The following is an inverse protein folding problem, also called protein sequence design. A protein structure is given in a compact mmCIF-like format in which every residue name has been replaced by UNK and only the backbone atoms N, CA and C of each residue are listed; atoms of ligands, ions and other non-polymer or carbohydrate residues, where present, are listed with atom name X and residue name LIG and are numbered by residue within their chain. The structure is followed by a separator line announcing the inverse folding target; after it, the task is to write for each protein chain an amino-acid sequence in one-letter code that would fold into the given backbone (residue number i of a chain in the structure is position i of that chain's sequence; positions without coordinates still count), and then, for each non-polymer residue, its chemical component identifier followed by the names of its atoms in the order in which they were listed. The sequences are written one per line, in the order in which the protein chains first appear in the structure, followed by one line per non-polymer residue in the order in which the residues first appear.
data_IF_196549529087
#
_entry.id   IF_196549529087
#
_cell.length_a   1.000
_cell.length_b   1.000
_cell.length_c   1.000
_cell.angle_alpha   90.00
_cell.angle_beta   90.00
_cell.angle_gamma   90.00
#
_symmetry.space_group_name_H-M   'P 1'
#
loop_
_entity.id
_entity.type
_entity.pdbx_description
1 polymer ?
#
# COMPACT_ATOMS: atom_id res chain seq x y z
N UNK A 1 20.33 -0.95 -20.58
CA UNK A 1 20.09 0.42 -19.49
C UNK A 1 20.78 1.32 -20.42
N UNK A 2 20.09 2.36 -20.71
CA UNK A 2 20.52 3.59 -20.98
C UNK A 2 22.02 3.98 -19.88
N UNK A 3 23.26 4.60 -20.84
CA UNK A 3 24.53 4.54 -20.05
C UNK A 3 23.28 6.07 -18.83
N UNK A 4 24.26 6.27 -17.49
CA UNK A 4 23.81 7.05 -16.82
C UNK A 4 23.95 8.41 -17.30
N UNK A 5 22.90 8.84 -17.50
CA UNK A 5 22.28 10.40 -18.25
C UNK A 5 22.75 11.19 -16.69
N UNK A 6 23.20 11.97 -16.40
CA UNK A 6 23.91 13.07 -15.33
C UNK A 6 23.03 14.43 -15.52
N UNK A 7 22.64 14.68 -16.73
CA UNK A 7 21.77 15.82 -17.15
C UNK A 7 20.57 15.50 -16.40
N UNK A 8 20.15 14.01 -16.44
CA UNK A 8 18.52 14.20 -15.45
C UNK A 8 18.76 14.73 -13.86
N UNK A 9 20.55 14.81 -13.38
CA UNK A 9 20.44 15.61 -11.97
C UNK A 9 19.79 16.78 -12.02
N UNK A 10 19.45 17.35 -10.76
CA UNK A 10 18.25 18.38 -10.37
C UNK A 10 19.78 19.13 -10.69
N UNK A 11 19.85 20.39 -11.40
CA UNK A 11 21.17 21.48 -11.08
C UNK A 11 21.46 22.22 -9.71
N UNK A 12 20.08 22.22 -8.95
CA UNK A 12 20.08 22.16 -7.20
C UNK A 12 21.04 21.12 -6.41
N UNK A 13 20.70 20.06 -7.08
CA UNK A 13 21.73 18.79 -6.27
C UNK A 13 23.41 19.01 -6.91
N UNK A 14 23.94 19.47 -8.06
CA UNK A 14 24.98 19.55 -8.36
C UNK A 14 25.65 20.57 -7.58
N UNK A 15 24.56 21.60 -7.41
CA UNK A 15 25.11 23.28 -6.80
C UNK A 15 25.36 22.57 -5.21
N UNK A 16 24.48 21.72 -4.74
CA UNK A 16 25.01 21.51 -3.49
C UNK A 16 25.98 20.88 -3.19
N UNK A 17 26.57 19.80 -4.40
CA UNK A 17 27.87 18.88 -3.78
C UNK A 17 28.41 19.77 -4.59
N UNK A 18 28.52 21.06 -5.31
CA UNK A 18 29.96 21.62 -5.46
C UNK A 18 29.92 22.63 -4.31
N UNK A 19 28.85 23.06 -3.27
CA UNK A 19 29.29 23.69 -2.19
C UNK A 19 30.29 22.82 -1.17
N UNK A 20 29.75 21.13 -1.11
CA UNK A 20 30.21 20.86 -0.14
C UNK A 20 31.91 20.59 -0.59
N UNK A 21 32.16 20.84 -1.93
CA UNK A 21 33.48 20.57 -3.03
C UNK A 21 34.47 21.63 -2.51
N UNK A 22 33.61 23.02 -2.73
CA UNK A 22 34.55 24.33 -2.31
C UNK A 22 34.81 24.28 -0.82
N UNK A 23 34.04 23.77 0.35
CA UNK A 23 34.66 23.23 1.60
C UNK A 23 35.07 22.22 1.71
N UNK A 24 36.25 21.41 1.11
CA UNK A 24 37.14 20.77 1.26
C UNK A 24 36.56 19.11 1.13
N UNK A 25 35.18 18.78 0.78
CA UNK A 25 34.48 17.67 0.92
C UNK A 25 34.21 17.31 0.25
N UNK A 26 33.91 16.14 -0.30
CA UNK A 26 33.54 15.04 -1.61
C UNK A 26 31.89 14.33 -1.42
N UNK A 27 31.15 14.90 -1.85
CA UNK A 27 29.22 14.71 -2.06
C UNK A 27 29.32 13.41 -3.34
N UNK A 28 28.20 12.46 -2.59
CA UNK A 28 28.23 11.30 -3.60
C UNK A 28 26.36 11.12 -3.37
N UNK A 29 26.33 11.05 -4.96
CA UNK A 29 24.86 10.66 -4.77
C UNK A 29 25.15 9.27 -4.01
N UNK A 30 23.59 9.28 -3.59
CA UNK A 30 23.30 7.57 -3.21
C UNK A 30 22.36 7.05 -3.25
N UNK A 31 21.97 5.63 -2.85
CA UNK A 31 20.78 5.24 -2.55
C UNK A 31 19.83 4.82 -3.54
N UNK A 32 18.60 5.17 -2.98
CA UNK A 32 17.67 5.21 -3.96
C UNK A 32 17.64 6.37 -5.52
N UNK A 33 18.20 6.88 -5.40
CA UNK A 33 18.40 8.36 -6.33
C UNK A 33 19.22 7.83 -7.60
N UNK A 34 20.74 6.78 -6.98
CA UNK A 34 20.90 6.20 -8.42
C UNK A 34 20.64 4.91 -9.04
N UNK A 35 19.76 4.51 -8.13
CA UNK A 35 18.41 3.28 -9.14
C UNK A 35 17.74 4.05 -9.79
N UNK A 36 16.78 5.13 -9.66
CA UNK A 36 15.75 5.75 -10.05
C UNK A 36 16.76 6.72 -11.66
N UNK A 37 17.47 6.86 -11.47
CA UNK A 37 18.25 7.56 -12.71
C UNK A 37 18.83 6.26 -13.27
N UNK A 38 19.25 5.45 -13.24
CA UNK A 38 19.31 3.92 -13.90
C UNK A 38 17.97 4.02 -15.01
N UNK A 39 16.69 3.74 -14.01
CA UNK A 39 15.71 3.65 -14.83
C UNK A 39 15.27 4.92 -15.50
N UNK A 40 15.89 5.57 -16.00
CA UNK A 40 15.71 6.77 -16.47
C UNK A 40 14.52 7.89 -15.66
N UNK A 41 14.41 7.25 -14.11
CA UNK A 41 13.39 8.40 -13.63
C UNK A 41 14.41 9.63 -13.10
N UNK A 42 13.88 10.94 -12.76
CA UNK A 42 13.92 11.99 -12.22
C UNK A 42 14.03 11.66 -10.50
N UNK A 43 15.08 11.48 -9.19
CA UNK A 43 14.63 11.29 -8.19
C UNK A 43 13.90 12.71 -7.38
N UNK A 44 13.29 12.00 -6.62
CA UNK A 44 12.01 13.50 -5.77
C UNK A 44 12.93 14.15 -4.56
N UNK A 45 13.46 12.83 -3.80
CA UNK A 45 14.00 13.18 -2.67
C UNK A 45 15.79 12.59 -2.72
N UNK A 46 16.61 13.52 -3.27
CA UNK A 46 17.50 13.18 -3.58
C UNK A 46 18.63 12.50 -2.24
N UNK A 47 19.09 11.19 -1.97
CA UNK A 47 19.85 11.31 -1.09
C UNK A 47 21.78 11.30 -1.60
N UNK A 48 22.10 12.07 -0.75
CA UNK A 48 23.70 12.65 -0.45
C UNK A 48 24.21 12.31 0.88
N UNK A 49 25.89 11.38 0.16
CA UNK A 49 26.53 11.20 1.45
C UNK A 49 27.98 12.09 1.36
N UNK A 50 28.25 12.91 2.42
CA UNK A 50 29.45 13.68 2.17
C UNK A 50 30.33 13.13 2.83
N UNK A 51 31.43 13.20 2.33
CA UNK A 51 32.81 12.55 2.73
C UNK A 51 34.14 13.86 3.30
N UNK A 52 34.77 13.99 3.87
CA UNK A 52 36.33 14.75 4.53
C UNK A 52 35.66 15.44 5.32
N UNK A 53 33.97 15.96 5.47
CA UNK A 53 34.40 17.15 6.29
C UNK A 53 33.43 16.53 7.46
N UNK A 54 34.23 17.20 8.42
CA UNK A 54 33.86 17.04 9.83
C UNK A 54 32.33 17.08 9.88
N UNK A 55 31.42 16.90 11.35
CA UNK A 55 30.01 17.19 11.55
C UNK A 55 30.14 19.36 11.98
N UNK A 56 30.66 19.38 12.50
CA UNK A 56 30.13 21.01 12.46
C UNK A 56 30.94 21.62 11.18
N UNK A 57 31.59 21.62 10.62
CA UNK A 57 32.06 22.04 9.27
C UNK A 57 30.75 21.61 8.09
N UNK A 58 30.66 20.34 8.38
CA UNK A 58 29.23 20.16 7.00
C UNK A 58 27.60 20.94 7.89
N UNK A 59 27.36 20.93 9.38
CA UNK A 59 26.65 21.58 9.79
C UNK A 59 26.83 23.37 9.25
N UNK A 60 27.92 24.02 9.27
CA UNK A 60 28.24 25.17 8.83
C UNK A 60 28.03 25.84 7.49
N UNK A 61 28.08 24.58 6.63
CA UNK A 61 28.31 24.53 5.19
C UNK A 61 26.69 24.52 5.00
N UNK A 62 26.33 23.39 5.61
CA UNK A 62 24.60 23.59 5.30
C UNK A 62 23.63 24.51 5.58
N UNK A 63 24.26 25.47 6.46
CA UNK A 63 23.84 26.85 7.13
C UNK A 63 23.38 27.71 5.89
N UNK A 64 24.30 27.62 4.94
CA UNK A 64 24.51 28.60 4.15
C UNK A 64 23.25 28.34 2.65
N UNK A 65 23.12 26.94 2.58
CA UNK A 65 22.83 26.36 1.21
C UNK A 65 20.90 27.04 1.15
N UNK A 66 20.47 26.46 2.90
CA UNK A 66 19.09 27.24 2.91
C UNK A 66 18.16 26.65 4.19
N UNK A 67 17.04 26.21 3.94
CA UNK A 67 16.55 26.18 5.63
C UNK A 67 17.29 24.23 5.94
N UNK A 68 17.34 24.16 6.55
CA UNK A 68 17.73 23.05 7.36
C UNK A 68 17.51 22.19 8.37
N UNK A 69 16.90 21.66 8.52
CA UNK A 69 16.25 20.75 9.74
C UNK A 69 17.22 19.42 9.94
N UNK A 70 17.53 19.26 11.48
CA UNK A 70 18.23 17.84 12.03
C UNK A 70 17.26 16.65 12.15
N UNK A 71 17.33 15.69 11.34
CA UNK A 71 16.20 15.00 11.61
C UNK A 71 17.06 13.26 12.12
N UNK A 72 16.84 13.27 13.23
CA UNK A 72 17.20 11.81 14.05
C UNK A 72 18.55 12.13 14.73
N UNK A 73 18.78 12.57 16.18
CA UNK A 73 19.65 13.26 16.88
C UNK A 73 20.97 11.66 16.69
N UNK A 74 20.39 10.60 16.92
CA UNK A 74 20.92 9.49 16.80
C UNK A 74 22.03 8.93 15.26
N UNK A 75 21.57 9.52 14.26
CA UNK A 75 21.97 8.64 12.86
C UNK A 75 22.34 10.35 12.24
N UNK A 76 22.43 11.60 12.44
CA UNK A 76 23.04 12.69 11.75
C UNK A 76 22.60 13.02 10.26
N UNK A 77 21.38 12.95 9.85
CA UNK A 77 20.83 13.11 8.98
C UNK A 77 20.13 14.63 8.89
N UNK A 78 20.19 15.35 7.71
CA UNK A 78 20.17 16.74 7.40
C UNK A 78 18.90 16.92 6.75
N UNK A 79 17.99 17.12 6.63
CA UNK A 79 17.29 17.45 5.40
C UNK A 79 17.20 19.16 5.12
N UNK A 80 17.65 19.04 3.38
CA UNK A 80 18.08 20.76 3.19
C UNK A 80 17.06 20.76 2.06
N UNK A 81 15.93 21.81 2.30
CA UNK A 81 14.81 22.50 1.55
C UNK A 81 16.01 23.49 1.02
N UNK A 82 15.73 23.23 -0.72
CA UNK A 82 16.20 24.73 -1.83
C UNK A 82 15.84 24.12 -3.08
N UNK A 83 14.96 25.36 -3.52
CA UNK A 83 14.66 25.28 -4.70
C UNK A 83 13.46 24.35 -5.00
N UNK A 84 12.31 24.11 -3.90
CA UNK A 84 11.52 22.93 -4.39
C UNK A 84 11.39 21.69 -3.68
N UNK A 85 12.94 21.23 -3.54
CA UNK A 85 13.54 20.15 -3.31
C UNK A 85 13.70 19.71 -1.77
N UNK A 86 13.49 18.85 -1.51
CA UNK A 86 13.84 18.51 0.01
C UNK A 86 14.95 17.02 -0.23
N UNK A 87 16.62 17.19 0.15
CA UNK A 87 17.85 16.89 -0.12
C UNK A 87 17.57 16.20 1.19
N UNK A 88 18.18 14.63 1.24
CA UNK A 88 18.48 14.09 2.55
C UNK A 88 20.34 14.16 2.93
N UNK A 89 21.07 14.66 3.42
CA UNK A 89 22.63 14.37 3.29
C UNK A 89 22.86 13.82 4.58
N UNK A 90 23.55 13.22 4.69
CA UNK A 90 24.72 12.58 5.65
C UNK A 90 26.04 12.58 5.32
N UNK A 91 26.52 11.69 7.13
CA UNK A 91 27.76 11.86 7.04
C UNK A 91 28.23 10.04 6.57
N UNK A 92 29.22 9.46 5.80
CA UNK A 92 29.04 8.11 5.95
C UNK A 92 29.21 7.70 7.48
N UNK A 93 29.23 6.46 7.75
CA UNK A 93 29.00 6.16 8.86
C UNK A 93 29.01 4.36 9.02
N UNK A 94 29.59 4.08 10.03
CA UNK A 94 29.26 2.09 10.41
C UNK A 94 28.68 2.08 11.57
N UNK A 95 27.30 0.87 11.84
CA UNK A 95 26.65 0.61 12.33
C UNK A 95 27.37 -0.18 12.69
N UNK A 96 26.80 -0.90 14.47
CA UNK A 96 27.28 -2.02 14.95
C UNK A 96 26.36 -2.46 15.96
N UNK A 97 25.86 -3.62 15.69
CA UNK A 97 24.75 -4.17 16.62
C UNK A 97 25.37 -4.59 17.69
N UNK A 98 24.59 -3.51 18.82
CA UNK A 98 24.88 -3.70 20.32
C UNK A 98 24.02 -4.66 21.43
N UNK A 99 22.99 -5.10 20.83
CA UNK A 99 21.70 -6.02 21.29
C UNK A 99 20.68 -6.46 20.14
N UNK A 100 19.57 -6.69 20.86
CA UNK A 100 18.42 -7.03 20.56
C UNK A 100 17.76 -6.23 19.61
N UNK A 101 17.18 -6.57 18.09
CA UNK A 101 16.18 -5.24 18.01
C UNK A 101 17.07 -4.06 16.97
N UNK A 102 16.19 -2.97 16.57
CA UNK A 102 16.39 -1.59 15.61
C UNK A 102 16.97 -0.56 16.75
N UNK A 103 17.13 -0.53 18.05
CA UNK A 103 17.18 0.29 19.27
C UNK A 103 18.77 -0.20 19.34
N UNK A 104 18.90 -0.74 19.35
CA UNK A 104 20.26 -1.33 19.80
C UNK A 104 21.73 -1.33 19.03
N UNK A 105 22.04 -0.10 18.67
CA UNK A 105 22.90 0.26 17.14
C UNK A 105 24.46 1.15 18.03
N UNK A 106 25.35 1.36 17.97
CA UNK A 106 26.35 1.95 18.00
C UNK A 106 26.71 2.79 16.57
N UNK A 107 25.87 3.58 16.37
CA UNK A 107 26.70 4.53 15.08
C UNK A 107 27.62 5.59 15.17
N UNK A 108 28.52 5.26 14.42
CA UNK A 108 29.94 5.98 14.46
C UNK A 108 30.00 6.63 13.43
N UNK A 109 29.92 8.00 13.30
CA UNK A 109 30.03 8.27 11.71
C UNK A 109 31.56 8.76 11.52
N UNK A 110 32.13 8.67 10.42
CA UNK A 110 33.64 8.64 10.26
C UNK A 110 33.36 9.08 8.76
N UNK A 111 33.62 10.78 8.17
CA UNK A 111 33.73 11.24 7.10
C UNK A 111 35.05 10.95 6.50
N UNK A 112 35.95 9.81 6.89
CA UNK A 112 37.24 9.61 6.17
C UNK A 112 37.04 8.20 5.68
N UNK A 113 35.85 7.43 6.00
CA UNK A 113 35.83 5.85 5.80
C UNK A 113 35.83 5.83 4.59
N UNK A 114 36.08 4.31 3.74
CA UNK A 114 36.11 3.87 2.79
C UNK A 114 34.54 3.93 2.28
N UNK A 115 34.09 4.12 1.07
CA UNK A 115 33.16 4.35 0.29
C UNK A 115 32.44 2.75 0.29
N UNK A 116 33.13 1.51 -0.06
CA UNK A 116 33.05 0.63 -0.03
C UNK A 116 32.71 -0.33 1.43
N UNK A 117 33.37 0.35 2.20
CA UNK A 117 33.19 -0.27 3.92
C UNK A 117 31.83 0.41 3.95
N UNK A 118 31.54 2.09 3.92
CA UNK A 118 29.87 2.64 4.45
C UNK A 118 29.08 2.15 3.57
N UNK A 119 29.16 1.49 2.09
CA UNK A 119 28.15 0.93 1.65
C UNK A 119 27.28 -0.40 1.96
N UNK A 120 28.36 -1.45 2.89
CA UNK A 120 28.06 -2.73 3.47
C UNK A 120 27.41 -2.72 4.22
N UNK A 121 26.72 -1.62 4.83
CA UNK A 121 25.55 -1.30 5.73
C UNK A 121 24.47 -1.15 4.86
N UNK A 122 24.05 -0.86 3.40
CA UNK A 122 23.12 -1.09 2.99
C UNK A 122 22.14 -1.85 2.74
N UNK A 123 21.02 -1.86 2.64
CA UNK A 123 19.64 -3.30 2.44
C UNK A 123 20.39 -4.12 1.50
N UNK A 124 20.21 -3.51 -0.19
CA UNK A 124 20.02 -4.35 -1.08
C UNK A 124 21.19 -3.17 -1.96
N UNK A 125 21.88 -4.65 -2.82
CA UNK A 125 22.94 -3.87 -3.79
C UNK A 125 22.52 -2.94 -5.27
N UNK A 126 20.76 -3.07 -5.14
CA UNK A 126 20.37 -1.59 -6.24
C UNK A 126 20.32 -0.65 -5.43
N UNK A 127 20.75 0.02 -4.14
CA UNK A 127 20.31 1.05 -3.39
C UNK A 127 22.08 1.07 -3.02
N UNK A 128 22.87 0.27 -3.26
CA UNK A 128 24.34 0.39 -2.81
C UNK A 128 25.12 1.25 -3.42
N UNK A 129 25.09 1.40 -4.76
CA UNK A 129 25.47 2.03 -5.52
C UNK A 129 25.44 4.32 -5.43
N UNK A 130 26.32 4.65 -5.84
CA UNK A 130 27.15 5.98 -5.51
C UNK A 130 27.40 6.52 -6.83
N UNK A 131 26.80 8.04 -6.92
CA UNK A 131 27.32 8.70 -8.19
C UNK A 131 28.14 10.10 -7.58
N UNK A 132 29.32 10.53 -8.22
CA UNK A 132 29.57 11.94 -8.09
C UNK A 132 29.19 12.43 -9.25
N UNK A 133 28.03 13.72 -8.49
CA UNK A 133 27.26 14.53 -10.06
C UNK A 133 28.67 15.62 -10.33
N UNK A 134 29.40 15.58 -10.31
CA UNK A 134 30.48 16.65 -10.78
C UNK A 134 31.48 16.65 -11.66
N UNK A 135 31.76 14.90 -11.23
CA UNK A 135 32.55 14.57 -12.33
C UNK A 135 32.02 13.31 -13.04
N UNK A 136 30.90 13.08 -12.70
CA UNK A 136 29.75 11.45 -13.04
C UNK A 136 30.76 10.21 -12.43
N UNK A 137 31.47 10.43 -11.76
CA UNK A 137 32.10 9.00 -11.32
C UNK A 137 31.44 7.91 -10.56
N UNK A 138 31.16 6.58 -10.98
CA UNK A 138 29.69 5.92 -10.74
C UNK A 138 31.06 4.69 -9.97
N UNK A 139 30.12 4.17 -8.71
CA UNK A 139 30.36 3.53 -8.12
C UNK A 139 29.70 2.10 -7.60
N UNK A 140 30.09 1.05 -8.29
CA UNK A 140 29.04 0.25 -7.76
C UNK A 140 29.88 -1.48 -7.20
N UNK A 141 30.47 -1.27 -6.27
CA UNK A 141 31.12 -2.17 -5.56
C UNK A 141 30.45 -3.68 -5.34
N UNK A 142 28.67 -3.90 -5.53
CA UNK A 142 28.24 -5.34 -5.05
C UNK A 142 27.68 -5.44 -6.08
N UNK A 143 27.55 -5.03 -7.26
CA UNK A 143 26.80 -5.24 -8.57
C UNK A 143 25.77 -4.91 -8.65
N UNK A 144 25.22 -3.74 -7.80
CA UNK A 144 23.65 -3.46 -8.36
C UNK A 144 23.11 -3.02 -9.58
N UNK A 145 23.88 -2.30 -10.44
CA UNK A 145 23.72 -2.31 -11.87
C UNK A 145 23.44 -3.34 -13.19
N UNK A 146 23.84 -4.47 -12.75
CA UNK A 146 24.12 -5.72 -12.76
C UNK A 146 22.50 -6.17 -12.38
N UNK A 147 22.16 -6.67 -11.09
CA UNK A 147 21.24 -7.03 -10.44
C UNK A 147 19.74 -6.19 -10.32
N UNK A 148 20.20 -4.97 -10.85
CA UNK A 148 18.56 -3.73 -11.50
C UNK A 148 18.71 -4.41 -12.87
N UNK A 149 19.58 -4.62 -14.09
CA UNK A 149 19.05 -4.81 -14.92
C UNK A 149 18.87 -6.84 -15.10
N UNK A 150 19.53 -7.46 -14.13
CA UNK A 150 18.33 -8.73 -14.36
C UNK A 150 17.01 -8.87 -13.51
N UNK A 151 16.56 -7.75 -12.74
CA UNK A 151 15.18 -8.00 -12.10
C UNK A 151 15.72 -9.22 -10.78
N UNK A 152 17.27 -8.71 -10.06
CA UNK A 152 17.44 -9.26 -8.75
C UNK A 152 17.13 -9.06 -7.90
N UNK A 153 17.14 -8.90 -6.84
CA UNK A 153 16.93 -8.52 -5.29
C UNK A 153 17.95 -8.99 -4.46
N UNK A 154 18.99 -8.49 -4.30
CA UNK A 154 20.16 -9.24 -3.81
C UNK A 154 20.68 -8.40 -2.25
N UNK A 155 20.45 -8.91 -0.98
CA UNK A 155 21.35 -8.49 -0.39
C UNK A 155 23.05 -7.69 -0.40
N UNK A 156 23.46 -7.06 0.27
CA UNK A 156 24.49 -6.41 0.08
C UNK A 156 25.65 -6.99 0.90
N UNK A 157 25.60 -7.69 2.19
CA UNK A 157 26.51 -7.93 3.35
C UNK A 157 25.61 -8.54 4.33
N UNK A 158 26.44 -9.26 5.27
CA UNK A 158 25.66 -10.07 6.45
C UNK A 158 24.92 -8.31 7.35
N UNK A 159 25.51 -7.62 6.78
CA UNK A 159 24.70 -6.04 7.84
C UNK A 159 23.14 -6.47 7.58
N UNK A 160 22.82 -7.31 6.22
CA UNK A 160 20.85 -7.16 6.08
C UNK A 160 20.48 -7.72 7.39
N UNK A 161 21.27 -8.65 8.37
CA UNK A 161 20.89 -9.36 9.46
C UNK A 161 20.70 -8.04 10.57
N UNK A 162 20.80 -7.12 10.51
CA UNK A 162 21.08 -6.06 11.59
C UNK A 162 19.79 -5.57 11.81
N UNK A 163 18.65 -5.80 10.60
CA UNK A 163 17.18 -4.62 10.90
C UNK A 163 16.40 -5.92 9.63
N UNK A 164 15.60 -6.54 11.00
CA UNK A 164 14.41 -7.32 9.91
C UNK A 164 13.53 -6.67 9.01
N UNK A 165 13.47 -5.64 9.20
CA UNK A 165 12.58 -4.79 8.23
C UNK A 165 12.80 -4.66 7.26
N UNK A 166 14.19 -5.17 6.48
CA UNK A 166 14.18 -5.41 5.52
C UNK A 166 13.81 -6.10 4.42
N UNK A 167 13.51 -7.00 4.92
CA UNK A 167 12.75 -8.09 4.20
C UNK A 167 11.65 -7.52 3.44
N UNK A 168 10.56 -6.58 4.53
CA UNK A 168 9.59 -6.47 3.72
C UNK A 168 9.98 -4.83 3.20
N UNK A 169 10.82 -4.42 3.11
CA UNK A 169 11.68 -3.08 2.15
C UNK A 169 11.72 -3.92 1.46
N UNK A 170 11.96 -5.29 1.40
CA UNK A 170 12.60 -6.12 -0.29
C UNK A 170 11.37 -6.13 -1.14
N UNK A 171 9.81 -6.81 -0.01
CA UNK A 171 8.69 -6.79 -0.57
C UNK A 171 8.03 -5.64 -1.32
N UNK A 172 8.62 -4.31 -0.89
CA UNK A 172 7.81 -3.49 -1.33
C UNK A 172 8.86 -2.55 -2.55
N UNK A 173 10.46 -3.22 -2.75
CA UNK A 173 11.18 -2.98 -3.73
C UNK A 173 10.83 -4.09 -5.23
N UNK A 174 10.26 -5.12 -4.82
CA UNK A 174 10.13 -6.21 -5.60
C UNK A 174 8.80 -5.46 -6.01
N UNK A 175 7.97 -5.39 -5.34
CA UNK A 175 7.02 -4.95 -6.21
C UNK A 175 6.65 -3.44 -7.09
N UNK A 176 7.55 -2.39 -6.43
CA UNK A 176 8.28 -1.52 -7.39
C UNK A 176 9.27 -1.54 -8.31
N UNK A 177 9.50 -2.53 -8.62
CA UNK A 177 11.11 -2.64 -9.68
C UNK A 177 10.71 -4.50 -10.10
N UNK A 178 9.90 -4.99 -9.86
CA UNK A 178 9.59 -6.32 -10.12
C UNK A 178 10.39 -7.17 -10.39
N UNK A 179 11.27 -7.06 -9.16
CA UNK A 179 12.45 -8.27 -9.07
C UNK A 179 11.87 -9.17 -8.40
N UNK A 180 12.99 -10.42 -8.19
CA UNK A 180 12.83 -11.48 -7.95
C UNK A 180 13.96 -11.55 -6.51
N UNK A 181 13.45 -12.20 -5.54
CA UNK A 181 14.53 -12.51 -4.37
C UNK A 181 15.99 -13.54 -5.03
N UNK A 182 17.08 -13.37 -4.80
CA UNK A 182 18.17 -13.93 -4.55
C UNK A 182 18.21 -14.91 -3.77
N UNK A 183 19.13 -16.48 -4.15
CA UNK A 183 18.71 -17.64 -3.60
C UNK A 183 19.60 -17.15 -1.98
N UNK A 184 20.66 -16.42 -2.01
CA UNK A 184 21.07 -16.19 -0.50
C UNK A 184 20.77 -15.24 0.07
N UNK A 185 19.74 -14.30 -0.41
CA UNK A 185 19.24 -13.34 0.25
C UNK A 185 17.71 -14.04 0.81
N UNK A 186 17.14 -14.80 -0.12
CA UNK A 186 16.39 -15.68 0.48
C UNK A 186 16.77 -16.61 1.88
N UNK A 187 17.41 -17.41 1.97
CA UNK A 187 18.12 -17.94 3.23
C UNK A 187 18.30 -16.86 4.32
N UNK A 188 18.77 -15.79 4.18
CA UNK A 188 19.17 -14.90 5.26
C UNK A 188 17.69 -14.20 5.68
N UNK A 189 16.40 -14.28 5.02
CA UNK A 189 15.65 -13.60 4.87
C UNK A 189 14.90 -14.83 6.17
N UNK A 190 15.09 -15.58 5.94
CA UNK A 190 14.09 -16.94 6.73
C UNK A 190 14.97 -16.90 8.11
N UNK A 191 16.28 -16.81 7.59
CA UNK A 191 17.08 -16.74 9.52
C UNK A 191 16.56 -15.63 10.20
N UNK A 192 15.96 -14.42 9.37
CA UNK A 192 15.28 -13.06 10.32
C UNK A 192 13.91 -13.18 10.97
N UNK A 193 13.48 -14.14 10.43
CA UNK A 193 11.78 -14.77 11.02
C UNK A 193 11.75 -14.39 12.36
N UNK A 194 12.56 -15.10 13.08
CA UNK A 194 12.15 -14.86 14.82
C UNK A 194 12.34 -13.20 15.47
N UNK A 195 12.99 -12.51 14.62
CA UNK A 195 13.28 -11.42 14.99
C UNK A 195 12.10 -10.58 14.80
N UNK A 196 11.24 -11.06 13.47
CA UNK A 196 10.16 -9.99 12.97
C UNK A 196 9.14 -9.30 14.23
N UNK A 197 8.95 -9.83 15.21
CA UNK A 197 8.33 -9.40 16.32
C UNK A 197 8.92 -8.40 16.84
N UNK A 198 10.10 -8.07 16.69
CA UNK A 198 11.10 -6.77 17.30
C UNK A 198 10.27 -5.52 16.75
N UNK A 199 9.59 -5.83 15.34
CA UNK A 199 9.14 -4.80 14.71
C UNK A 199 7.80 -4.12 15.27
N UNK A 200 7.85 -2.71 15.13
CA UNK A 200 6.94 -2.07 15.52
C UNK A 200 5.80 -1.69 14.07
N UNK A 201 4.63 -1.78 14.57
CA UNK A 201 3.46 -1.66 13.61
C UNK A 201 3.10 -0.95 12.92
N UNK A 202 3.48 0.29 13.23
CA UNK A 202 4.04 2.07 11.99
C UNK A 202 5.36 1.68 11.00
N UNK A 203 6.24 0.85 11.53
CA UNK A 203 7.23 0.35 10.31
C UNK A 203 6.43 -0.62 9.53
N UNK A 204 5.81 -1.79 10.11
CA UNK A 204 5.72 -2.81 8.94
C UNK A 204 4.31 -2.04 8.18
N UNK A 205 3.74 -0.86 8.71
CA UNK A 205 2.47 -0.26 7.69
C UNK A 205 3.09 0.74 7.18
N UNK A 206 4.56 1.27 7.22
CA UNK A 206 4.96 1.98 6.08
C UNK A 206 5.09 1.38 4.86
N UNK A 207 5.45 0.28 5.28
CA UNK A 207 6.46 -1.15 4.21
C UNK A 207 5.21 -1.70 3.61
N UNK A 208 4.15 -2.25 4.06
CA UNK A 208 3.24 -2.17 3.22
C UNK A 208 2.15 -1.07 2.83
N UNK A 209 2.40 -0.18 3.21
CA UNK A 209 1.43 1.45 2.37
C UNK A 209 2.60 1.31 1.13
N UNK A 210 3.77 1.01 0.87
CA UNK A 210 4.39 1.25 -0.17
C UNK A 210 4.22 0.32 -1.01
N UNK A 211 3.83 -0.78 -0.45
CA UNK A 211 3.70 -1.93 -1.47
C UNK A 211 2.14 -1.61 -2.20
N UNK A 212 1.33 -1.45 -1.62
CA UNK A 212 0.21 -1.23 -1.83
C UNK A 212 -0.33 0.37 -3.22
N UNK A 213 0.76 1.16 -2.73
CA UNK A 213 1.20 1.93 -3.96
C UNK A 213 2.16 1.01 -5.10
N UNK A 214 2.52 0.46 -5.22
CA UNK A 214 3.40 -0.15 -5.92
C UNK A 214 3.09 -0.72 -7.25
N UNK A 215 3.67 -0.50 -8.30
CA UNK A 215 2.72 -0.88 -9.77
C UNK A 215 2.92 -2.84 -10.22
N UNK A 216 3.25 -3.40 -9.36
CA UNK A 216 3.55 -5.14 -9.23
C UNK A 216 3.38 -5.72 -8.46
N UNK A 217 2.16 -5.02 -7.25
CA UNK A 217 2.39 -5.98 -5.93
C UNK A 217 2.68 -7.45 -5.78
N UNK A 218 1.95 -7.90 -6.89
CA UNK A 218 2.33 -9.48 -6.89
C UNK A 218 4.31 -10.13 -6.63
N UNK A 219 4.79 -9.39 -7.34
CA UNK A 219 6.20 -9.56 -7.21
C UNK A 219 6.77 -9.16 -5.58
N UNK A 220 6.09 -8.36 -4.70
CA UNK A 220 5.71 -8.25 -3.11
C UNK A 220 5.69 -9.54 -2.51
N UNK A 221 4.10 -10.14 -2.98
CA UNK A 221 3.78 -10.87 -2.33
C UNK A 221 4.52 -12.35 -2.60
N UNK A 222 5.46 -12.61 -3.60
CA UNK A 222 6.61 -13.30 -3.87
C UNK A 222 7.43 -13.50 -2.94
N UNK A 223 8.36 -12.05 -2.68
CA UNK A 223 8.78 -12.07 -1.57
C UNK A 223 8.93 -12.97 -0.50
N UNK A 224 7.50 -12.43 0.03
CA UNK A 224 7.38 -12.95 1.06
C UNK A 224 7.06 -14.11 1.55
N UNK A 225 6.55 -14.56 -0.13
CA UNK A 225 6.49 -16.31 -0.04
C UNK A 225 7.41 -17.02 0.08
N UNK A 226 8.33 -16.60 -0.77
CA UNK A 226 10.15 -16.79 -1.03
C UNK A 226 10.91 -17.33 0.52
N UNK A 227 10.65 -16.04 1.29
CA UNK A 227 11.35 -15.73 2.41
C UNK A 227 10.63 -16.55 3.48
N UNK A 228 9.86 -17.40 3.62
CA UNK A 228 8.86 -17.70 4.59
C UNK A 228 8.09 -16.89 5.30
N UNK A 229 8.13 -15.14 4.62
CA UNK A 229 7.67 -14.24 6.09
C UNK A 229 6.27 -14.24 6.03
N UNK A 230 5.16 -14.90 4.70
CA UNK A 230 4.01 -15.18 4.64
C UNK A 230 3.36 -15.47 6.40
N UNK A 231 4.09 -16.81 6.12
CA UNK A 231 3.60 -17.23 7.83
C UNK A 231 3.75 -16.60 8.90
N UNK A 232 3.74 -15.31 9.03
CA UNK A 232 3.67 -14.12 10.21
C UNK A 232 1.94 -13.41 9.70
N UNK A 233 1.52 -13.62 8.53
CA UNK A 233 0.05 -13.56 8.08
C UNK A 233 -0.67 -14.91 7.97
N UNK A 234 -1.23 -15.61 8.92
CA UNK A 234 -1.38 -16.92 8.46
C UNK A 234 -2.94 -16.81 7.74
N UNK A 235 -3.85 -15.63 7.90
CA UNK A 235 -5.14 -15.86 6.77
C UNK A 235 -4.45 -15.46 5.47
N UNK A 236 -3.39 -14.86 4.74
CA UNK A 236 -2.60 -14.95 3.64
C UNK A 236 -2.27 -16.53 3.24
N UNK A 237 -1.84 -16.94 4.65
CA UNK A 237 -0.80 -18.18 4.02
C UNK A 237 -1.74 -19.23 3.25
N UNK A 238 -3.23 -19.11 4.46
CA UNK A 238 -4.01 -20.17 4.54
C UNK A 238 -4.40 -20.25 2.58
N UNK A 239 -4.58 -19.41 1.97
CA UNK A 239 -4.90 -18.80 0.68
C UNK A 239 -4.11 -19.86 -0.10
N UNK A 240 -2.93 -20.68 0.47
CA UNK A 240 -1.66 -21.49 -0.57
C UNK A 240 -2.56 -22.78 -0.39
N UNK A 241 -2.80 -23.54 -1.58
CA UNK A 241 -3.40 -24.81 -1.75
C UNK A 241 -4.97 -24.62 -1.20
N UNK A 242 -5.54 -23.71 -1.50
CA UNK A 242 -7.13 -23.69 -1.02
C UNK A 242 -7.44 -23.91 -2.65
N UNK A 243 -8.40 -25.00 -3.16
CA UNK A 243 -8.43 -25.23 -4.17
C UNK A 243 -10.07 -24.38 -4.46
N UNK A 244 -9.97 -24.17 -5.97
CA UNK A 244 -11.25 -23.32 -6.27
C UNK A 244 -11.63 -24.34 -7.57
N UNK A 245 -12.75 -24.12 -7.90
CA UNK A 245 -13.65 -25.09 -9.30
C UNK A 245 -12.57 -24.00 -10.20
N UNK A 246 -12.04 -25.49 -10.64
CA UNK A 246 -11.55 -25.09 -12.65
C UNK A 246 -12.04 -24.35 -13.80
N UNK A 247 -13.49 -24.56 -13.32
CA UNK A 247 -14.70 -23.81 -14.17
C UNK A 247 -13.97 -22.38 -14.37
N UNK A 248 -14.16 -22.02 -13.11
CA UNK A 248 -14.14 -20.32 -12.67
C UNK A 248 -12.96 -19.98 -12.37
N UNK A 249 -12.32 -20.61 -12.18
CA UNK A 249 -10.74 -20.19 -11.88
C UNK A 249 -9.73 -21.39 -12.33
N UNK A 250 -9.56 -21.17 -13.69
CA UNK A 250 -8.28 -21.52 -14.44
C UNK A 250 -6.85 -21.47 -13.86
N UNK A 251 -6.73 -19.87 -13.64
CA UNK A 251 -5.54 -19.70 -12.65
C UNK A 251 -4.76 -20.69 -11.64
N UNK A 252 -5.81 -20.99 -11.28
CA UNK A 252 -5.44 -22.51 -10.11
C UNK A 252 -5.92 -22.21 -8.53
N UNK A 253 -5.43 -21.70 -7.38
CA UNK A 253 -5.82 -21.93 -6.25
C UNK A 253 -5.71 -20.65 -5.59
N UNK A 254 -6.57 -20.25 -4.46
CA UNK A 254 -6.46 -18.73 -4.38
C UNK A 254 -5.45 -17.89 -4.37
N UNK A 255 -4.61 -18.55 -3.73
CA UNK A 255 -3.15 -17.27 -3.74
C UNK A 255 -2.79 -17.35 -4.88
N UNK A 256 -2.66 -17.54 -6.05
CA UNK A 256 -2.56 -17.42 -7.30
C UNK A 256 -3.64 -16.34 -7.65
N UNK A 257 -5.00 -16.84 -7.78
CA UNK A 257 -6.10 -15.74 -7.74
C UNK A 257 -5.97 -14.30 -7.17
N UNK A 258 -5.52 -14.23 -5.79
CA UNK A 258 -5.29 -13.37 -4.84
C UNK A 258 -4.46 -12.34 -5.10
N UNK A 259 -3.18 -13.02 -6.04
CA UNK A 259 -1.64 -12.16 -6.63
C UNK A 259 -2.39 -11.73 -7.89
N UNK A 260 -3.11 -12.52 -8.93
CA UNK A 260 -3.08 -11.90 -9.88
C UNK A 260 -4.52 -10.27 -9.73
N UNK A 261 -5.54 -10.75 -8.74
CA UNK A 261 -6.32 -9.88 -8.64
C UNK A 261 -5.70 -8.55 -8.21
N UNK A 262 -4.60 -8.50 -7.08
CA UNK A 262 -4.14 -7.59 -6.64
C UNK A 262 -2.94 -6.66 -7.97
N UNK A 263 -2.92 -7.01 -8.91
CA UNK A 263 -2.10 -6.36 -10.01
C UNK A 263 -2.76 -5.94 -11.36
N UNK A 264 -4.10 -6.73 -11.32
CA UNK A 264 -5.34 -6.17 -12.19
C UNK A 264 -6.25 -4.59 -11.52
N UNK A 265 -6.21 -5.10 -9.84
CA UNK A 265 -6.56 -3.61 -9.19
C UNK A 265 -5.96 -2.47 -9.08
N UNK A 266 -4.34 -2.58 -9.13
CA UNK A 266 -3.50 -1.35 -9.09
C UNK A 266 -3.53 -0.73 -10.92
N UNK A 267 -4.08 -1.29 -12.17
CA UNK A 267 -4.53 -0.80 -13.47
C UNK A 267 -5.34 -0.02 -13.56
N UNK A 268 -6.56 -0.82 -12.42
CA UNK A 268 -7.68 0.07 -12.33
C UNK A 268 -7.72 1.22 -11.87
N UNK A 269 -7.00 0.87 -11.05
CA UNK A 269 -6.61 2.37 -9.89
C UNK A 269 -5.82 3.38 -10.72
N UNK A 270 -4.69 2.88 -11.77
CA UNK A 270 -4.11 3.75 -12.10
C UNK A 270 -4.80 4.75 -13.71
N UNK A 271 -5.91 3.72 -13.96
CA UNK A 271 -7.27 4.07 -15.38
C UNK A 271 -8.24 5.15 -14.32
N UNK A 272 -8.58 4.71 -13.01
CA UNK A 272 -9.61 5.49 -12.41
C UNK A 272 -9.27 6.73 -11.67
N UNK A 273 -7.61 6.32 -11.45
CA UNK A 273 -7.22 7.78 -10.39
C UNK A 273 -7.93 8.25 -8.85
N UNK A 274 -8.45 7.02 -8.22
CA UNK A 274 -9.32 7.49 -7.22
C UNK A 274 -8.27 8.16 -5.84
N UNK A 275 -7.55 8.89 -6.05
CA UNK A 275 -6.73 8.94 -4.57
C UNK A 275 -6.29 7.98 -4.00
N UNK A 276 -5.23 8.56 -3.12
CA UNK A 276 -4.76 7.87 -2.09
C UNK A 276 -5.17 6.60 -0.99
N UNK A 277 -5.95 7.33 -0.59
CA UNK A 277 -7.00 6.65 0.58
C UNK A 277 -7.90 5.26 -0.37
N UNK A 278 -8.21 5.77 -1.68
CA UNK A 278 -9.61 4.69 -1.73
C UNK A 278 -8.86 3.51 -2.68
N UNK A 279 -7.19 4.07 -3.19
CA UNK A 279 -6.35 3.28 -3.85
C UNK A 279 -5.96 2.48 -3.44
N UNK A 280 -5.33 2.83 -1.75
CA UNK A 280 -4.90 1.76 -0.84
C UNK A 280 -6.53 0.69 -0.37
N UNK A 281 -7.53 1.04 -0.26
CA UNK A 281 -8.17 0.68 0.10
C UNK A 281 -8.43 -0.59 -0.78
N UNK A 282 -8.84 0.16 -2.38
CA UNK A 282 -8.92 -0.85 -3.01
C UNK A 282 -8.17 -1.94 -3.66
N UNK A 283 -7.07 -1.88 -3.19
CA UNK A 283 -5.16 -2.85 -3.24
C UNK A 283 -5.67 -4.07 -2.24
N UNK A 284 -6.33 -3.41 -0.85
CA UNK A 284 -6.35 -4.28 0.14
C UNK A 284 -7.60 -4.91 0.36
N UNK A 285 -8.41 -4.72 -0.63
CA UNK A 285 -9.94 -4.93 -0.42
C UNK A 285 -9.33 -6.21 -1.72
N UNK A 286 -8.76 -6.13 -2.75
CA UNK A 286 -8.04 -7.00 -3.62
C UNK A 286 -7.17 -8.26 -2.59
N UNK A 287 -6.24 -7.82 -1.72
CA UNK A 287 -5.72 -9.09 -1.16
C UNK A 287 -6.50 -9.88 -0.61
N UNK A 288 -7.14 -8.60 0.31
CA UNK A 288 -8.18 -9.66 1.52
C UNK A 288 -10.21 -10.19 0.89
N UNK A 289 -10.46 -10.01 -0.66
CA UNK A 289 -11.66 -10.46 -1.06
C UNK A 289 -11.79 -11.80 -0.87
N UNK A 290 -11.04 -12.58 -0.56
CA UNK A 290 -11.09 -14.10 -0.68
C UNK A 290 -10.80 -14.48 0.52
N UNK A 291 -10.65 -14.10 1.61
CA UNK A 291 -9.37 -14.24 2.85
C UNK A 291 -10.78 -15.50 3.55
N UNK A 292 -12.10 -15.71 3.41
CA UNK A 292 -12.90 -16.60 3.90
C UNK A 292 -12.67 -17.58 3.33
N UNK A 293 -12.45 -17.87 1.98
CA UNK A 293 -12.28 -19.18 1.26
C UNK A 293 -11.68 -20.45 1.94
N UNK A 294 -10.55 -20.19 2.74
CA UNK A 294 -9.97 -21.34 3.41
C UNK A 294 -11.05 -22.32 5.13
N UNK A 295 -12.02 -21.50 4.95
CA UNK A 295 -12.61 -22.14 5.82
C UNK A 295 -14.21 -22.32 5.65
N UNK A 296 -15.01 -21.96 4.14
CA UNK A 296 -15.48 -22.07 3.51
C UNK A 296 -15.89 -23.30 2.54
N UNK A 297 -14.58 -23.65 2.05
CA UNK A 297 -14.10 -24.38 0.48
C UNK A 297 -14.48 -25.51 1.10
N UNK A 298 -15.52 -26.29 -0.05
CA UNK A 298 -15.61 -27.83 0.28
C UNK A 298 -15.95 -28.67 -0.94
N UNK A 299 -16.11 -29.88 -1.19
CA UNK A 299 -15.73 -30.53 -2.64
C UNK A 299 -17.37 -31.27 -2.55
N UNK A 300 -18.05 -30.63 -3.34
CA UNK A 300 -19.24 -31.83 -3.09
C UNK A 300 -19.04 -33.20 -3.10
N UNK A 301 -19.82 -34.71 -3.35
CA UNK A 301 -19.79 -35.44 -4.34
C UNK A 301 -19.87 -35.66 -5.90
N UNK A 302 -19.90 -34.16 -6.18
CA UNK A 302 -20.44 -34.25 -7.42
C UNK A 302 -18.92 -34.04 -8.53
N UNK A 303 -18.39 -33.36 -7.69
CA UNK A 303 -16.70 -33.11 -7.50
C UNK A 303 -16.35 -31.51 -8.12
N UNK A 304 -17.61 -31.00 -7.81
CA UNK A 304 -17.67 -29.63 -7.61
C UNK A 304 -17.24 -28.83 -6.42
N UNK A 305 -16.62 -28.02 -6.66
CA UNK A 305 -15.46 -26.97 -5.86
C UNK A 305 -16.60 -25.58 -5.38
N UNK A 306 -16.89 -25.58 -4.16
CA UNK A 306 -18.12 -24.24 -3.63
C UNK A 306 -17.32 -23.90 -2.22
N UNK A 307 -17.63 -22.62 -2.24
CA UNK A 307 -16.98 -22.00 -1.12
C UNK A 307 -18.26 -20.38 -0.66
N UNK A 308 -19.36 -21.02 -0.58
CA UNK A 308 -20.58 -20.21 -0.03
C UNK A 308 -20.39 -19.78 1.38
N UNK A 309 -20.97 -18.07 0.82
CA UNK A 309 -20.78 -17.58 2.43
C UNK A 309 -19.10 -17.37 2.51
N UNK A 310 -18.04 -17.06 1.56
CA UNK A 310 -16.66 -16.61 2.03
C UNK A 310 -16.71 -15.58 1.87
N UNK A 311 -17.69 -14.72 1.17
CA UNK A 311 -17.76 -13.03 1.81
C UNK A 311 -17.65 -12.77 2.85
N UNK A 312 -19.17 -13.15 3.74
CA UNK A 312 -19.12 -12.60 5.54
C UNK A 312 -18.03 -13.11 6.02
N UNK A 313 -17.42 -14.45 5.91
CA UNK A 313 -16.56 -15.53 6.53
C UNK A 313 -15.54 -14.77 6.40
N UNK A 314 -15.15 -14.00 5.27
CA UNK A 314 -13.70 -13.28 5.01
C UNK A 314 -13.38 -11.98 6.12
N UNK A 315 -14.60 -11.56 6.40
CA UNK A 315 -14.59 -10.22 7.42
C UNK A 315 -13.46 -9.92 8.81
N UNK A 316 -13.54 -11.13 9.52
CA UNK A 316 -12.77 -11.38 10.69
C UNK A 316 -11.33 -11.43 10.47
N UNK A 317 -11.36 -12.68 9.38
CA UNK A 317 -9.38 -12.96 8.79
C UNK A 317 -9.10 -11.73 8.27
N UNK A 318 -9.70 -10.60 7.45
CA UNK A 318 -9.34 -9.47 6.88
C UNK A 318 -9.24 -8.13 8.53
N UNK A 319 -9.92 -8.16 9.05
CA UNK A 319 -9.84 -7.51 10.58
C UNK A 319 -8.18 -7.99 11.47
N UNK A 320 -8.21 -8.98 11.21
CA UNK A 320 -7.13 -9.61 12.46
C UNK A 320 -5.42 -8.80 11.01
N UNK A 321 -5.83 -9.46 9.71
CA UNK A 321 -4.77 -9.20 9.11
C UNK A 321 -4.66 -7.77 8.83
N UNK A 322 -5.29 -7.20 8.58
CA UNK A 322 -4.72 -5.05 8.87
C UNK A 322 -4.54 -4.62 10.12
N UNK A 323 -5.40 -5.54 11.03
CA UNK A 323 -4.32 -4.85 12.21
C UNK A 323 -3.10 -5.72 12.57
N UNK A 324 -2.75 -6.75 12.18
CA UNK A 324 -1.11 -6.99 11.90
C UNK A 324 -0.28 -6.59 11.41
N UNK A 325 -0.73 -6.26 10.49
CA UNK A 325 0.04 -5.20 9.53
C UNK A 325 0.17 -3.91 10.01
N UNK A 326 -0.88 -3.23 11.04
CA UNK A 326 -0.43 -1.74 11.52
C UNK A 326 -1.41 -1.19 10.86
N UNK A 327 -2.49 -1.21 9.52
CA UNK A 327 -3.26 -0.56 9.09
C UNK A 327 -3.97 0.48 9.44
N UNK A 328 -4.35 1.61 9.68
CA UNK A 328 -5.33 2.60 10.17
C UNK A 328 -6.33 2.26 10.48
N UNK A 329 -7.40 2.35 10.89
CA UNK A 329 -8.80 1.88 11.45
C UNK A 329 -9.85 2.41 9.87
N UNK A 330 -9.48 3.58 9.38
CA UNK A 330 -9.83 3.71 8.26
C UNK A 330 -10.16 2.80 7.14
N UNK A 331 -8.42 2.67 6.60
CA UNK A 331 -8.14 1.32 5.43
C UNK A 331 -9.74 0.03 5.93
N UNK A 332 -9.51 -0.58 7.30
CA UNK A 332 -10.63 -1.49 7.54
C UNK A 332 -11.53 -1.46 7.61
N UNK A 333 -12.18 0.07 7.73
CA UNK A 333 -13.66 0.60 7.10
C UNK A 333 -14.29 0.36 6.07
N UNK A 334 -13.00 0.74 5.00
CA UNK A 334 -13.01 0.73 3.70
C UNK A 334 -13.32 -0.92 3.29
N UNK A 335 -12.25 -1.50 3.13
CA UNK A 335 -12.04 -2.80 2.95
C UNK A 335 -13.31 -3.77 3.26
N UNK A 336 -13.63 -3.87 4.25
CA UNK A 336 -14.55 -4.77 5.09
C UNK A 336 -16.06 -4.83 4.34
N UNK A 337 -16.65 -3.95 4.35
CA UNK A 337 -18.04 -3.69 3.40
C UNK A 337 -17.60 -4.19 1.83
N UNK A 338 -16.87 -3.70 1.23
CA UNK A 338 -15.74 -4.18 -0.68
C UNK A 338 -15.77 -5.65 -0.17
N UNK A 339 -15.33 -6.28 0.66
CA UNK A 339 -15.09 -7.84 0.36
C UNK A 339 -16.31 -8.49 1.31
N UNK A 340 -17.42 -7.93 1.74
CA UNK A 340 -18.84 -8.35 1.64
C UNK A 340 -19.49 -8.36 0.98
N UNK A 341 -19.95 -7.36 -0.18
CA UNK A 341 -20.82 -7.38 -0.88
C UNK A 341 -20.09 -7.37 -2.56
N UNK A 342 -18.44 -7.79 -2.31
CA UNK A 342 -18.30 -8.12 -3.72
C UNK A 342 -18.91 -9.19 -4.72
N UNK A 343 -19.75 -10.21 -3.84
CA UNK A 343 -20.48 -10.62 -4.61
C UNK A 343 -22.03 -10.52 -5.35
N UNK A 344 -22.55 -9.44 -4.70
CA UNK A 344 -23.73 -8.90 -4.86
C UNK A 344 -24.47 -8.45 -6.40
N UNK A 345 -23.40 -8.58 -7.29
CA UNK A 345 -23.55 -8.79 -8.44
C UNK A 345 -23.97 -9.99 -9.27
N UNK A 346 -23.90 -10.98 -8.66
CA UNK A 346 -23.87 -12.14 -9.03
C UNK A 346 -25.48 -12.83 -8.68
N UNK A 347 -26.56 -11.94 -7.94
CA UNK A 347 -27.78 -12.18 -7.07
C UNK A 347 -28.85 -11.27 -8.48
N UNK A 348 -28.53 -11.19 -9.60
CA UNK A 348 -29.29 -10.30 -10.32
C UNK A 348 -28.97 -9.18 -11.14
N UNK A 349 -29.92 -8.58 -11.85
CA UNK A 349 -29.79 -7.54 -12.81
C UNK A 349 -30.24 -6.18 -11.28
N UNK A 350 -29.35 -4.77 -11.48
CA UNK A 350 -29.98 -3.62 -10.35
C UNK A 350 -31.15 -2.80 -10.63
N UNK A 351 -31.68 -3.39 -9.59
CA UNK A 351 -32.82 -2.63 -9.25
C UNK A 351 -32.63 -1.02 -8.48
N UNK A 352 -33.63 0.00 -8.55
CA UNK A 352 -32.93 1.15 -7.87
C UNK A 352 -33.14 1.03 -6.42
N UNK A 353 -33.95 -0.15 -6.16
CA UNK A 353 -33.94 -0.61 -4.28
C UNK A 353 -32.09 -0.86 -4.43
N UNK A 354 -32.30 -2.61 -4.95
CA UNK A 354 -30.61 -2.68 -4.54
C UNK A 354 -29.73 -1.74 -4.44
N UNK A 355 -29.68 -0.90 -5.69
CA UNK A 355 -28.44 0.36 -5.41
C UNK A 355 -28.84 0.74 -4.53
N UNK A 356 -29.63 1.78 -3.83
CA UNK A 356 -29.98 2.22 -2.92
C UNK A 356 -29.36 1.74 -1.38
N UNK A 357 -29.43 0.14 -1.15
CA UNK A 357 -29.16 -0.71 -0.49
C UNK A 357 -27.76 -1.02 -0.22
N UNK A 358 -27.32 -1.75 -1.38
CA UNK A 358 -25.75 -1.57 -1.41
C UNK A 358 -25.01 -0.03 -1.50
N UNK A 359 -25.78 0.68 -1.72
CA UNK A 359 -24.41 2.46 -1.52
C UNK A 359 -24.83 2.52 -0.02
N UNK A 360 -25.52 2.16 0.50
CA UNK A 360 -25.90 2.49 2.25
C UNK A 360 -25.05 1.16 3.11
N UNK A 361 -24.69 0.01 2.35
CA UNK A 361 -24.28 -1.08 2.97
C UNK A 361 -22.66 -0.81 2.78
N UNK A 362 -22.20 -0.45 1.80
CA UNK A 362 -20.95 -0.01 1.62
C UNK A 362 -19.78 1.37 2.03
N UNK A 363 -21.05 2.34 2.78
CA UNK A 363 -20.37 3.36 3.52
C UNK A 363 -19.34 2.87 4.78
N UNK A 364 -18.14 3.38 4.40
CA UNK A 364 -17.86 4.37 3.89
C UNK A 364 -16.98 3.89 2.68
N UNK A 365 -17.14 2.81 1.77
CA UNK A 365 -16.93 2.98 0.63
C UNK A 365 -17.93 3.52 -0.10
N UNK A 366 -17.66 2.95 -1.73
CA UNK A 366 -18.47 3.42 -3.17
C UNK A 366 -18.64 2.37 -3.83
N UNK A 367 -20.32 2.50 -4.44
CA UNK A 367 -20.64 1.64 -5.60
C UNK A 367 -19.01 1.32 -6.61
N UNK A 368 -18.37 3.13 -7.00
CA UNK A 368 -17.57 2.94 -7.64
C UNK A 368 -16.42 2.08 -7.53
N UNK A 369 -15.76 2.03 -5.89
CA UNK A 369 -15.02 1.09 -5.90
C UNK A 369 -14.92 0.56 -5.97
N UNK A 370 -16.18 -0.60 -5.13
CA UNK A 370 -17.00 -1.33 -4.88
C UNK A 370 -16.70 -2.27 -6.69
N UNK A 371 -17.03 -1.52 -7.42
CA UNK A 371 -17.19 -2.13 -8.86
C UNK A 371 -16.07 -2.48 -9.52
N UNK A 372 -14.99 -1.07 -8.84
CA UNK A 372 -13.49 -1.66 -9.25
C UNK A 372 -12.92 -3.15 -9.06
N UNK A 373 -13.50 -3.28 -7.51
CA UNK A 373 -13.03 -4.74 -6.65
C UNK A 373 -13.82 -6.39 -7.67
N UNK A 374 -14.88 -5.84 -8.19
CA UNK A 374 -15.08 -6.78 -8.75
C UNK A 374 -14.74 -6.80 -10.04
N UNK A 375 -14.46 -5.50 -10.81
CA UNK A 375 -14.07 -5.66 -12.22
C UNK A 375 -12.22 -6.47 -12.12
N UNK A 376 -11.77 -6.01 -10.75
CA UNK A 376 -10.06 -6.91 -10.58
C UNK A 376 -10.70 -7.95 -10.38
N UNK A 377 -11.14 -8.65 -9.62
CA UNK A 377 -11.79 -9.93 -9.31
C UNK A 377 -11.87 -11.04 -10.60
N UNK A 378 -12.64 -10.51 -11.68
CA UNK A 378 -13.00 -11.35 -12.88
C UNK A 378 -12.04 -10.62 -13.77
N UNK A 379 -11.18 -9.86 -13.02
CA UNK A 379 -10.14 -9.87 -14.71
C UNK A 379 -8.80 -10.76 -14.07
N UNK A 380 -8.59 -10.84 -12.21
CA UNK A 380 -7.83 -11.84 -12.14
C UNK A 380 -7.82 -13.45 -12.61
N UNK A 381 -8.91 -14.15 -13.75
CA UNK A 381 -9.23 -15.46 -13.86
C UNK A 381 -8.05 -15.65 -14.97
N UNK A 382 -7.29 -15.68 -15.40
CA UNK A 382 -6.33 -15.93 -16.27
C UNK A 382 -6.56 -17.18 -16.74
N UNK A 383 -6.18 -17.75 -17.99
CA UNK A 383 -6.71 -16.99 -18.85
C UNK A 383 -7.79 -16.01 -19.77
N UNK A 384 -8.75 -16.34 -18.87
CA UNK A 384 -9.90 -15.92 -19.52
C UNK A 384 -9.99 -14.08 -19.65
N UNK A 385 -10.64 -13.54 -20.58
CA UNK A 385 -10.38 -12.49 -20.77
C UNK A 385 -10.87 -11.08 -19.72
N UNK A 386 -10.13 -9.91 -19.60
CA UNK A 386 -11.13 -9.04 -18.64
C UNK A 386 -12.54 -9.11 -18.63
N UNK A 387 -13.42 -8.45 -17.38
CA UNK A 387 -14.39 -8.30 -17.15
C UNK A 387 -14.97 -7.82 -15.92
N UNK A 388 -16.27 -6.82 -16.76
CA UNK A 388 -16.80 -6.11 -15.80
C UNK A 388 -18.06 -6.27 -15.28
N UNK A 389 -18.24 -7.42 -14.78
CA UNK A 389 -19.56 -7.89 -14.61
C UNK A 389 -20.75 -6.86 -13.86
N UNK A 390 -19.91 -6.11 -13.24
CA UNK A 390 -20.82 -4.77 -12.23
C UNK A 390 -21.02 -3.70 -12.66
N UNK A 391 -20.91 -3.77 -14.10
CA UNK A 391 -20.46 -2.27 -14.85
C UNK A 391 -22.18 -2.16 -15.00
N UNK A 392 -22.69 -3.05 -14.95
CA UNK A 392 -24.47 -2.16 -15.12
C UNK A 392 -25.46 -1.72 -13.17
N UNK A 393 -24.37 -2.28 -12.54
CA UNK A 393 -24.31 -1.77 -11.20
C UNK A 393 -23.94 -0.24 -11.04
N UNK A 394 -22.89 0.22 -11.60
CA UNK A 394 -22.42 0.90 -11.43
C UNK A 394 -22.69 2.28 -12.12
N UNK A 395 -23.55 1.52 -13.67
CA UNK A 395 -23.89 2.73 -14.44
C UNK A 395 -25.73 3.22 -13.82
N UNK A 396 -26.27 2.37 -13.38
CA UNK A 396 -27.61 2.48 -12.12
C UNK A 396 -27.35 3.35 -11.03
N UNK A 397 -26.14 3.12 -10.44
CA UNK A 397 -26.03 4.04 -9.41
C UNK A 397 -25.57 5.42 -10.06
N UNK A 398 -25.08 5.87 -10.91
CA UNK A 398 -24.74 6.78 -11.72
C UNK A 398 -25.85 8.04 -12.05
N UNK A 399 -26.83 6.71 -12.50
CA UNK A 399 -28.10 7.32 -13.27
C UNK A 399 -28.82 8.21 -11.77
N UNK A 400 -28.60 7.40 -10.67
CA UNK A 400 -29.41 7.68 -9.68
C UNK A 400 -28.10 8.88 -8.88
N UNK A 401 -27.43 8.97 -8.94
CA UNK A 401 -26.22 9.90 -8.55
C UNK A 401 -26.05 9.70 -6.70
N UNK A 402 -25.74 8.54 -6.59
CA UNK A 402 -25.47 6.80 -5.23
C UNK A 402 -24.26 6.13 -5.79
N UNK A 403 -23.63 6.72 -6.56
CA UNK A 403 -22.42 5.97 -7.07
C UNK A 403 -21.09 5.84 -5.84
N UNK A 404 -20.93 7.44 -5.64
CA UNK A 404 -20.18 7.64 -4.33
C UNK A 404 -20.10 7.59 -3.08
N UNK A 405 -21.53 8.11 -2.72
CA UNK A 405 -22.44 7.90 -1.66
C UNK A 405 -23.71 7.61 -1.11
N UNK A 406 -24.16 6.78 0.11
CA UNK A 406 -25.65 6.74 0.06
C UNK A 406 -26.26 7.80 -0.33
N UNK A 407 -27.47 7.35 -0.46
CA UNK A 407 -28.52 8.72 -0.56
C UNK A 407 -28.67 9.37 0.81
N UNK A 408 -28.57 10.56 0.61
CA UNK A 408 -28.56 11.60 1.81
C UNK A 408 -30.56 11.51 2.22
N UNK A 409 -30.34 11.25 3.51
CA UNK A 409 -32.29 10.90 4.00
C UNK A 409 -32.94 12.51 4.02
N UNK A 410 -33.84 12.00 3.17
CA UNK A 410 -35.26 13.03 2.95
C UNK A 410 -36.00 13.32 3.88
N UNK A 411 -36.25 12.25 5.18
CA UNK A 411 -36.68 12.85 6.10
C UNK A 411 -35.85 13.34 7.29
N UNK A 412 -35.72 14.11 8.36
CA UNK A 412 -35.23 15.17 9.10
C UNK A 412 -35.95 15.48 10.28
N UNK A 413 -34.92 15.48 10.94
CA UNK A 413 -35.32 15.73 12.89
C UNK A 413 -36.22 17.17 12.51
N UNK A 414 -35.91 18.16 11.60
CA UNK A 414 -36.64 19.37 11.85
C UNK A 414 -38.48 19.45 11.35
N UNK A 415 -38.62 18.24 10.63
CA UNK A 415 -39.83 17.99 10.14
C UNK A 415 -40.93 17.03 11.30
N UNK A 416 -39.88 16.20 11.93
CA UNK A 416 -40.44 16.04 13.16
C UNK A 416 -41.35 16.79 14.17
N UNK A 417 -40.04 17.48 14.43
CA UNK A 417 -40.68 18.79 15.23
C UNK A 417 -41.52 19.89 14.29
N UNK A 418 -41.71 20.17 13.40
CA UNK A 418 -42.61 21.15 12.67
C UNK A 418 -44.18 20.05 12.88
N UNK A 419 -44.21 18.77 12.73
CA UNK A 419 -45.43 17.65 13.28
C UNK A 419 -45.55 17.92 14.44
N UNK A 420 -45.16 18.28 15.44
CA UNK A 420 -45.11 18.67 16.81
C UNK A 420 -44.52 17.43 17.80
N UNK A 421 -43.75 16.67 17.71
CA UNK A 421 -42.38 15.58 17.92
C UNK A 421 -41.64 16.39 18.90
N UNK A 422 -41.95 15.30 19.95
CA UNK A 422 -40.64 16.26 20.93
C UNK A 422 -39.27 15.49 20.19
N UNK A 423 -38.11 15.77 20.91
CA UNK A 423 -36.81 15.13 20.70
C UNK A 423 -36.75 14.24 21.58
N UNK A 424 -36.01 13.00 21.23
CA UNK A 424 -36.24 11.93 22.25
C UNK A 424 -35.83 10.45 21.21
N UNK A 425 -35.68 9.89 22.01
CA UNK A 425 -34.91 8.33 21.29
C UNK A 425 -36.23 7.96 19.89
N UNK A 426 -37.68 8.03 20.10
CA UNK A 426 -38.68 7.69 19.54
C UNK A 426 -38.12 8.44 18.32
N UNK A 427 -38.08 9.73 18.27
CA UNK A 427 -37.92 10.38 17.03
C UNK A 427 -36.56 9.75 16.18
N UNK A 428 -35.31 9.16 16.46
CA UNK A 428 -34.58 8.53 16.34
C UNK A 428 -34.83 7.53 15.53
N UNK A 429 -35.53 6.53 15.95
CA UNK A 429 -35.85 5.54 15.29
C UNK A 429 -36.98 5.37 14.38
N UNK A 430 -37.90 6.41 14.74
CA UNK A 430 -38.47 6.93 13.43
C UNK A 430 -37.30 7.50 11.90
N UNK A 431 -36.89 8.56 12.27
CA UNK A 431 -35.77 8.28 10.94
C UNK A 431 -35.38 7.47 10.51
N UNK A 432 -34.58 6.64 11.27
CA UNK A 432 -34.11 5.00 11.01
C UNK A 432 -35.23 4.50 10.03
N UNK A 433 -36.73 4.54 10.55
CA UNK A 433 -37.60 3.57 9.91
C UNK A 433 -38.25 4.19 7.97
N UNK A 434 -38.03 5.70 7.93
CA UNK A 434 -38.18 6.94 7.02
C UNK A 434 -36.60 6.09 6.40
N UNK A 435 -35.82 6.23 6.52
CA UNK A 435 -34.77 6.22 5.43
C UNK A 435 -35.16 4.59 5.39
N UNK A 436 -34.88 3.45 6.04
CA UNK A 436 -35.52 2.41 5.80
C UNK A 436 -36.15 2.27 4.12
N UNK A 437 -37.56 2.98 4.26
CA UNK A 437 -38.59 3.36 3.75
C UNK A 437 -38.21 3.96 1.91
N UNK A 438 -37.13 5.03 2.22
CA UNK A 438 -36.76 5.44 1.60
C UNK A 438 -35.65 4.82 0.38
N UNK A 439 -34.71 3.80 1.40
CA UNK A 439 -34.12 2.67 0.46
C UNK A 439 -34.79 2.23 -0.34
N UNK A 440 -35.65 1.69 0.14
CA UNK A 440 -37.18 0.53 -0.24
C UNK A 440 -37.93 1.31 -1.17
N UNK A 441 -37.43 3.01 -1.81
CA UNK A 441 -37.97 3.08 -2.94
C UNK A 441 -39.69 3.80 -2.83
N UNK A 442 -40.48 3.67 -1.01
CA UNK A 442 -41.70 3.89 -0.05
C UNK A 442 -41.35 5.64 -0.53
N UNK A 443 -40.17 6.58 -0.33
CA UNK A 443 -40.16 8.10 -0.39
C UNK A 443 -39.00 7.92 -1.19
N UNK A 444 -39.12 9.26 -1.95
CA UNK A 444 -38.44 9.49 -3.31
C UNK A 444 -38.24 10.94 -3.09
N UNK A 445 -38.77 11.67 -2.62
CA UNK A 445 -38.78 13.20 -2.42
C UNK A 445 -39.01 13.58 -0.53
N UNK A 446 -38.75 14.79 -0.82
CA UNK A 446 -39.17 15.62 0.36
C UNK A 446 -40.77 15.73 0.95
N UNK A 447 -41.60 15.70 -0.09
CA UNK A 447 -43.44 16.01 0.24
C UNK A 447 -43.61 14.39 0.64
N UNK A 448 -43.32 13.21 -0.08
CA UNK A 448 -43.16 11.96 0.08
C UNK A 448 -42.67 11.67 1.60
N UNK A 449 -41.64 12.04 2.31
CA UNK A 449 -41.41 12.08 3.17
C UNK A 449 -42.11 12.53 4.28
N UNK A 450 -42.28 13.96 4.28
CA UNK A 450 -43.83 14.74 5.19
C UNK A 450 -44.56 13.75 5.70
N UNK A 451 -45.22 13.26 4.68
CA UNK A 451 -46.63 12.53 4.45
C UNK A 451 -46.32 10.97 5.37
N UNK A 452 -45.44 10.45 4.82
CA UNK A 452 -44.87 9.11 5.53
C UNK A 452 -44.56 9.07 6.93
N UNK A 453 -44.26 10.39 7.81
CA UNK A 453 -43.58 10.88 8.71
C UNK A 453 -45.05 11.08 9.48
N UNK A 454 -46.07 12.46 8.94
CA UNK A 454 -47.29 12.27 9.14
C UNK A 454 -48.22 10.98 9.44
N UNK A 455 -48.52 10.26 8.49
CA UNK A 455 -49.06 8.78 8.38
C UNK A 455 -48.61 8.12 9.88
N UNK A 456 -47.56 8.04 10.40
CA UNK A 456 -46.68 7.38 11.23
C UNK A 456 -46.87 7.72 12.64
N UNK A 457 -47.01 8.98 12.56
CA UNK A 457 -47.61 9.91 14.15
C UNK A 457 -49.02 10.30 14.13
N UNK A 458 -50.34 9.81 13.14
CA UNK A 458 -51.71 10.26 13.05
C UNK A 458 -52.11 7.97 13.77
N UNK A 459 -50.84 7.54 12.90
CA UNK A 459 -51.54 6.08 13.63
C UNK A 459 -51.23 5.20 14.79
N UNK A 460 -50.06 6.23 15.88
CA UNK A 460 -49.84 6.07 17.37
C UNK A 460 -50.15 7.36 18.30
#
# INVERSE_FOLDING_TARGET
MPNLDIDHISPTVVDVCRTFADAGGRAWLVGGSIRDLLLGQIPEDPDIEVYGLQPGDLHQTLSKLGKVEFVGQQFGIFKLWKNDLCIDIALPRTEQKTGIGHKAFAVTSDPDIDPEKASLRRDFTINAMMLDPLNGKFLDFHGGRSDLKAGILRHVSQAFAEDPLRVLRGMQFAARYRLKLDKDTRILCQELLPEAETLSKERIWCEWQKWAHAPHPSFGLNVLNESGWLQLYPQLAALKGCVQDPGWHPEGDVWIHTRLVVDQAVKIAERCHPGDEARESLIFAALCHDLGKPATTFTHETRRIHSTGHSEAGEEPARVFLAAIGAPKRISQYVIPLIREHLVHLHGQPTSRAVRRLSARLEPASIELWESLVEADASGRTPLPPARPALSWLEKARQMAVQNSKPEPLATGRMLLDLGMKQGPKMGRLLTQAYEAQLDGKINDVSDARDWLSRKLGSG
#
